data_IF_906488313991
#
_entry.id   IF_906488313991
#
_cell.length_a   1.000
_cell.length_b   1.000
_cell.length_c   1.000
_cell.angle_alpha   90.00
_cell.angle_beta   90.00
_cell.angle_gamma   90.00
#
_symmetry.space_group_name_H-M   'P 1'
#
loop_
_entity.id
_entity.type
_entity.pdbx_description
1 polymer ?
#
# COMPACT_ATOMS: atom_id res chain seq x y z
N UNK A 1 5.77 -3.38 8.03
CA UNK A 1 5.38 -2.42 7.46
C UNK A 1 4.67 -2.27 7.18
N UNK A 2 3.66 -1.06 7.33
CA UNK A 2 2.71 -0.80 6.72
C UNK A 2 1.99 0.31 4.73
N UNK A 3 1.52 -0.01 4.06
CA UNK A 3 1.47 0.78 3.04
C UNK A 3 -0.20 0.55 2.70
N UNK A 4 -0.58 2.38 2.09
CA UNK A 4 -1.67 2.21 1.29
C UNK A 4 -0.92 2.31 0.05
N UNK A 5 -2.33 1.88 -0.79
CA UNK A 5 -2.14 1.80 -2.44
C UNK A 5 -3.38 2.22 -3.24
N UNK A 6 -2.85 3.19 -4.01
CA UNK A 6 -4.31 3.52 -5.29
C UNK A 6 -3.83 2.62 -6.47
N UNK A 7 -4.68 2.09 -6.37
CA UNK A 7 -4.32 1.06 -8.09
C UNK A 7 -5.67 1.00 -9.13
N UNK A 8 -5.49 0.95 -10.00
CA UNK A 8 -6.24 0.56 -11.40
C UNK A 8 -5.47 0.85 -12.42
N UNK A 9 -6.23 0.51 -13.86
CA UNK A 9 -6.12 0.10 -14.84
C UNK A 9 -5.19 0.74 -15.43
N UNK A 10 -5.34 2.11 -16.09
CA UNK A 10 -4.17 3.46 -16.60
C UNK A 10 -4.69 4.76 -15.82
N UNK A 11 -4.39 5.37 -15.27
CA UNK A 11 -4.28 6.52 -14.84
C UNK A 11 -2.80 7.62 -14.78
N UNK A 12 -2.93 8.59 -14.53
CA UNK A 12 -1.56 9.92 -14.42
C UNK A 12 -1.23 9.69 -12.85
N UNK A 13 -0.71 9.20 -12.57
CA UNK A 13 -0.19 8.71 -10.96
C UNK A 13 0.09 10.32 -10.46
N UNK A 14 0.58 10.98 -11.64
CA UNK A 14 0.82 12.75 -10.81
C UNK A 14 -0.31 13.45 -10.77
N UNK A 15 -1.21 13.01 -11.50
CA UNK A 15 -3.06 13.19 -10.53
C UNK A 15 -2.78 13.15 -9.39
N UNK A 16 -2.88 11.81 -8.36
CA UNK A 16 -3.08 11.75 -7.47
C UNK A 16 -1.96 12.59 -6.65
N UNK A 17 -0.68 12.67 -6.56
CA UNK A 17 0.09 13.02 -5.73
C UNK A 17 -0.25 14.57 -6.01
N UNK A 18 -0.25 15.06 -6.82
CA UNK A 18 -0.98 16.82 -7.32
C UNK A 18 -2.15 16.97 -6.07
N UNK A 19 -3.51 15.78 -6.03
CA UNK A 19 -4.48 16.18 -5.51
C UNK A 19 -4.36 16.22 -4.15
N UNK A 20 -3.65 14.65 -3.57
CA UNK A 20 -3.52 14.44 -2.21
C UNK A 20 -2.04 15.36 -1.58
N UNK A 21 -1.27 16.36 -2.47
CA UNK A 21 0.21 16.69 -1.89
C UNK A 21 0.98 16.00 -1.31
N UNK A 22 0.82 14.78 -1.49
CA UNK A 22 2.06 13.87 -1.06
C UNK A 22 2.65 12.88 -2.12
N UNK A 23 4.02 13.15 -1.64
CA UNK A 23 4.92 12.07 -2.75
C UNK A 23 4.93 11.05 -2.07
N UNK A 24 4.86 9.79 -3.62
CA UNK A 24 4.94 8.67 -3.20
C UNK A 24 5.77 8.11 -2.86
N UNK A 25 6.09 6.95 -2.13
CA UNK A 25 7.15 5.83 -1.52
C UNK A 25 7.21 5.04 -2.94
N UNK A 26 6.49 4.94 -3.53
CA UNK A 26 6.74 3.93 -4.79
C UNK A 26 5.47 4.64 -6.20
N UNK A 27 5.30 4.51 -7.30
CA UNK A 27 4.59 4.19 -8.49
C UNK A 27 5.07 3.30 -9.66
N UNK A 28 4.64 2.97 -10.19
CA UNK A 28 4.35 1.45 -10.89
C UNK A 28 3.40 1.99 -12.44
N UNK A 29 3.70 1.73 -13.38
CA UNK A 29 2.16 2.08 -14.66
C UNK A 29 2.25 0.40 -15.21
N UNK A 30 1.28 0.29 -15.57
CA UNK A 30 0.75 -0.69 -16.21
C UNK A 30 1.44 -1.21 -17.50
N UNK A 31 1.64 -2.33 -17.36
CA UNK A 31 2.60 -2.90 -18.53
C UNK A 31 4.30 -2.75 -18.30
N UNK A 32 4.50 -1.97 -17.13
CA UNK A 32 6.23 -1.72 -16.87
C UNK A 32 6.45 -3.08 -16.62
N UNK A 33 8.00 -3.41 -17.24
CA UNK A 33 8.49 -4.70 -16.67
C UNK A 33 8.64 -4.76 -15.40
N UNK A 34 8.24 -6.38 -14.62
CA UNK A 34 8.33 -6.17 -13.41
C UNK A 34 10.11 -6.32 -13.47
N UNK A 35 10.64 -5.86 -12.53
CA UNK A 35 11.87 -5.51 -12.12
C UNK A 35 12.41 -7.07 -11.16
N UNK A 36 12.61 -8.04 -11.65
CA UNK A 36 13.36 -8.99 -10.70
C UNK A 36 14.67 -8.77 -10.24
N UNK A 37 14.95 -9.23 -8.66
CA UNK A 37 16.16 -9.35 -8.44
C UNK A 37 16.36 -10.60 -8.87
N UNK A 38 18.28 -10.46 -9.28
CA UNK A 38 19.21 -11.68 -9.76
C UNK A 38 18.65 -12.72 -8.42
N UNK A 39 18.29 -13.72 -8.77
CA UNK A 39 18.07 -14.74 -8.12
C UNK A 39 18.63 -16.33 -8.58
N UNK A 40 19.81 -16.59 -8.43
CA UNK A 40 20.05 -17.80 -8.43
C UNK A 40 19.57 -19.36 -9.24
N UNK A 41 18.71 -19.53 -7.99
CA UNK A 41 17.83 -20.25 -7.93
C UNK A 41 16.01 -20.26 -8.90
N UNK A 42 16.12 -18.97 -9.31
CA UNK A 42 15.17 -18.36 -9.80
C UNK A 42 14.72 -19.11 -11.70
N UNK A 43 14.22 -20.08 -12.14
CA UNK A 43 14.25 -20.69 -13.66
C UNK A 43 13.51 -20.53 -14.42
N UNK A 44 12.36 -19.20 -14.14
CA UNK A 44 11.75 -18.65 -14.65
C UNK A 44 12.41 -17.59 -15.35
N UNK A 45 12.50 -17.73 -16.98
CA UNK A 45 13.17 -16.76 -18.24
C UNK A 45 11.55 -15.66 -18.39
N UNK A 46 10.25 -16.07 -18.04
CA UNK A 46 9.17 -15.33 -18.55
C UNK A 46 9.65 -13.54 -17.82
N UNK A 47 9.54 -12.79 -19.05
CA UNK A 47 8.99 -11.72 -18.13
C UNK A 47 7.57 -11.13 -17.85
N UNK A 48 7.49 -10.48 -16.40
CA UNK A 48 6.50 -10.07 -15.97
C UNK A 48 5.93 -8.19 -16.19
N UNK A 49 4.51 -8.33 -16.28
CA UNK A 49 4.36 -6.92 -16.59
C UNK A 49 3.71 -6.68 -15.55
N UNK A 50 3.44 -5.83 -14.82
CA UNK A 50 2.30 -4.67 -14.08
C UNK A 50 0.81 -4.83 -14.87
N UNK A 51 0.10 -5.68 -14.04
CA UNK A 51 -1.31 -5.65 -14.88
C UNK A 51 -1.61 -4.68 -14.48
N UNK A 52 -1.69 -3.51 -13.76
CA UNK A 52 -2.14 -1.97 -13.23
C UNK A 52 -1.17 -1.20 -13.42
N UNK A 53 -1.83 0.31 -12.96
CA UNK A 53 -1.41 1.06 -12.36
C UNK A 53 -0.83 1.39 -11.00
N UNK A 54 -0.14 1.79 -10.09
CA UNK A 54 -0.26 2.19 -8.58
C UNK A 54 0.30 3.21 -8.28
N UNK A 55 -0.21 3.59 -7.22
CA UNK A 55 0.51 4.78 -6.24
C UNK A 55 0.41 4.03 -4.87
N UNK A 56 2.07 4.31 -4.33
CA UNK A 56 1.92 3.88 -3.03
C UNK A 56 2.81 4.57 -2.09
N UNK A 57 2.07 4.77 -0.67
CA UNK A 57 2.40 5.62 0.48
C UNK A 57 3.05 4.22 1.77
N UNK A 58 4.29 4.25 1.87
CA UNK A 58 4.51 3.23 2.43
C UNK A 58 5.26 3.71 3.69
N UNK A 59 5.19 2.90 5.07
CA UNK A 59 6.67 3.28 5.97
C UNK A 59 7.76 2.55 5.79
N UNK A 60 7.71 1.60 4.81
CA UNK A 60 8.72 1.08 5.10
C UNK A 60 9.41 -0.33 6.18
N UNK A 61 9.62 -1.00 6.17
CA UNK A 61 10.28 -1.99 7.26
C UNK A 61 10.65 -0.95 8.55
N UNK A 62 10.08 -1.41 9.69
CA UNK A 62 10.47 -0.70 10.92
C UNK A 62 10.25 -1.90 11.92
N UNK A 63 11.21 -1.81 13.15
CA UNK A 63 10.84 -2.77 13.90
C UNK A 63 9.54 -2.29 15.07
N UNK A 64 8.78 -3.29 15.21
CA UNK A 64 7.44 -2.80 16.07
C UNK A 64 6.42 -3.83 16.33
N UNK A 65 6.33 -3.58 17.51
CA UNK A 65 5.61 -4.49 18.41
C UNK A 65 3.96 -4.74 18.64
N UNK A 66 3.30 -3.39 17.71
CA UNK A 66 1.82 -2.96 17.19
C UNK A 66 1.85 -2.92 16.28
N UNK A 67 1.31 -3.42 14.98
CA UNK A 67 1.09 -3.02 14.03
C UNK A 67 0.17 -1.84 13.50
N UNK A 68 -0.43 -0.95 14.46
CA UNK A 68 -1.52 0.15 14.78
C UNK A 68 -0.14 1.45 14.73
N UNK A 69 0.75 1.02 14.93
CA UNK A 69 2.31 2.01 14.73
C UNK A 69 2.05 2.59 13.31
N UNK A 70 2.28 1.39 12.86
CA UNK A 70 2.58 1.49 10.77
C UNK A 70 1.08 2.14 10.85
N UNK A 71 -0.01 1.69 11.11
CA UNK A 71 -0.90 2.12 10.04
C UNK A 71 -1.14 3.74 10.84
N UNK A 72 -1.31 3.82 11.83
CA UNK A 72 -1.47 5.58 12.36
C UNK A 72 -0.39 6.25 11.33
N UNK A 73 1.02 6.08 11.04
CA UNK A 73 1.67 6.69 10.12
C UNK A 73 0.86 7.04 8.79
N UNK A 74 0.13 5.99 8.16
CA UNK A 74 -0.21 6.62 7.03
C UNK A 74 -1.24 6.98 7.28
N UNK A 75 -2.37 6.97 8.52
CA UNK A 75 -3.67 7.55 8.38
C UNK A 75 -3.40 9.11 8.99
N UNK A 76 -2.32 9.23 9.36
CA UNK A 76 -2.07 10.88 9.73
C UNK A 76 -1.75 11.45 8.06
N UNK A 77 -0.83 10.73 7.30
CA UNK A 77 -0.58 11.37 6.02
C UNK A 77 -1.61 11.39 5.29
N UNK A 78 -3.02 10.76 5.32
CA UNK A 78 -3.94 10.86 4.44
C UNK A 78 -5.06 11.46 5.27
N UNK A 79 -5.19 12.21 6.07
CA UNK A 79 -5.86 12.76 7.18
C UNK A 79 -6.27 14.44 6.11
N UNK A 80 -7.52 14.61 6.53
CA UNK A 80 -8.14 15.83 5.46
C UNK A 80 -8.14 15.67 4.42
N UNK A 81 -7.47 14.24 3.45
CA UNK A 81 -7.83 13.92 2.38
C UNK A 81 -8.86 13.28 1.78
N UNK A 82 -9.92 12.79 2.26
CA UNK A 82 -10.63 11.68 2.27
C UNK A 82 -11.51 12.00 0.90
N UNK A 83 -12.07 13.64 0.90
CA UNK A 83 -12.83 13.44 -0.35
C UNK A 83 -12.02 13.65 -1.44
N UNK A 84 -10.73 14.67 -1.56
CA UNK A 84 -9.90 14.10 -2.29
C UNK A 84 -9.93 12.47 -2.96
N UNK A 85 -9.56 11.26 -1.93
CA UNK A 85 -9.83 10.23 -2.37
C UNK A 85 -10.73 9.81 -3.16
N UNK A 86 -12.07 9.84 -2.90
CA UNK A 86 -13.16 9.93 -3.01
C UNK A 86 -13.46 9.98 -4.42
N UNK A 87 -13.08 11.12 -4.95
CA UNK A 87 -13.01 11.69 -6.05
C UNK A 87 -12.22 11.29 -7.06
N UNK A 88 -11.12 11.13 -6.82
CA UNK A 88 -10.11 10.19 -7.42
C UNK A 88 -10.67 8.41 -7.82
N UNK A 89 -11.09 8.18 -6.66
CA UNK A 89 -11.39 6.80 -6.64
C UNK A 89 -12.79 6.73 -8.09
N UNK A 90 -13.79 7.63 -7.92
CA UNK A 90 -14.70 7.80 -8.71
C UNK A 90 -13.89 8.06 -10.14
N UNK A 91 -13.20 8.96 -10.16
CA UNK A 91 -12.59 9.29 -11.53
C UNK A 91 -11.84 8.58 -12.06
N UNK A 92 -10.92 7.43 -11.72
CA UNK A 92 -10.03 7.12 -12.68
C UNK A 92 -10.69 5.27 -11.90
N UNK A 93 -11.49 5.09 -11.23
CA UNK A 93 -11.70 3.85 -11.07
C UNK A 93 -11.00 3.33 -9.76
N UNK A 94 -10.50 3.70 -9.37
CA UNK A 94 -9.54 3.28 -8.01
C UNK A 94 -10.11 2.16 -7.40
N UNK A 95 -9.01 1.24 -6.67
CA UNK A 95 -9.26 0.53 -5.46
C UNK A 95 -8.13 1.18 -4.23
N UNK A 96 -8.69 0.96 -3.46
CA UNK A 96 -7.79 1.28 -2.04
C UNK A 96 -7.35 0.56 -1.49
N UNK A 97 -6.34 0.05 -1.00
CA UNK A 97 -5.56 -1.22 0.12
C UNK A 97 -4.62 -0.59 0.90
N UNK A 98 -5.19 -0.94 2.21
CA UNK A 98 -3.93 -0.87 3.34
C UNK A 98 -3.98 -2.13 3.68
N UNK A 99 -2.19 -2.39 3.59
CA UNK A 99 -1.57 -3.73 3.44
C UNK A 99 -0.56 -3.52 4.80
N UNK A 100 -0.47 -4.53 5.10
CA UNK A 100 0.44 -4.66 6.88
C UNK A 100 1.41 -5.86 6.31
N UNK A 101 2.50 -5.87 6.08
CA UNK A 101 3.60 -6.90 6.22
C UNK A 101 4.37 -7.25 7.08
N UNK A 102 4.15 -8.18 7.94
CA UNK A 102 4.89 -7.94 8.73
C UNK A 102 5.82 -9.74 8.84
N UNK A 103 7.00 -9.11 9.63
CA UNK A 103 8.34 -10.20 9.18
C UNK A 103 8.23 -10.29 11.07
N UNK A 104 8.50 -11.97 11.31
CA UNK A 104 8.45 -12.55 12.78
C UNK A 104 9.75 -13.10 12.25
N UNK A 105 10.54 -12.51 13.34
CA UNK A 105 11.61 -12.67 13.70
C UNK A 105 11.94 -13.15 15.53
N UNK A 106 12.64 -14.53 15.82
CA UNK A 106 13.07 -14.71 17.02
C UNK A 106 11.82 -15.71 17.44
N UNK A 107 10.75 -16.04 17.13
CA UNK A 107 9.12 -16.10 17.02
C UNK A 107 8.59 -15.41 18.27
N UNK A 108 9.14 -13.95 17.76
CA UNK A 108 8.67 -12.13 18.36
C UNK A 108 7.32 -11.35 17.66
N UNK A 109 6.16 -12.02 17.51
CA UNK A 109 5.02 -11.61 17.06
C UNK A 109 4.47 -9.97 17.57
N UNK A 110 4.07 -8.91 16.46
CA UNK A 110 3.71 -7.98 17.07
C UNK A 110 2.01 -8.25 17.56
N UNK A 111 1.64 -7.27 18.25
CA UNK A 111 0.04 -6.79 19.06
C UNK A 111 -0.69 -6.88 17.23
N UNK A 112 -1.72 -8.03 16.94
CA UNK A 112 -2.14 -7.77 15.32
C UNK A 112 -3.94 -7.44 15.66
N UNK A 113 -4.42 -6.11 15.77
CA UNK A 113 -5.55 -6.03 16.08
C UNK A 113 -6.00 -4.68 15.26
N UNK A 114 -7.07 -4.28 15.01
CA UNK A 114 -7.38 -3.07 14.31
C UNK A 114 -8.36 -1.70 14.96
N UNK A 115 -7.64 -0.61 15.55
CA UNK A 115 -7.74 0.46 16.13
C UNK A 115 -9.31 0.70 15.57
N UNK A 116 -10.19 0.83 16.00
CA UNK A 116 -11.24 1.36 15.71
C UNK A 116 -11.71 2.30 14.75
N UNK A 117 -10.73 3.71 14.93
CA UNK A 117 -10.31 4.79 13.62
C UNK A 117 -9.98 4.37 12.34
N UNK A 118 -9.34 3.08 12.47
CA UNK A 118 -8.12 2.55 11.07
C UNK A 118 -9.70 1.87 10.40
N UNK A 119 -10.00 1.69 11.18
CA UNK A 119 -11.32 0.59 9.98
C UNK A 119 -12.15 1.76 10.16
N UNK A 120 -12.96 2.65 10.39
CA UNK A 120 -13.95 3.45 10.06
C UNK A 120 -13.40 4.67 8.63
N UNK A 121 -11.73 4.89 9.05
CA UNK A 121 -11.45 5.67 7.93
C UNK A 121 -11.41 4.78 6.42
N UNK A 122 -10.86 3.22 6.87
CA UNK A 122 -10.44 2.66 5.56
C UNK A 122 -12.23 2.14 5.09
N UNK A 123 -13.01 1.98 5.66
CA UNK A 123 -14.38 2.13 5.37
C UNK A 123 -15.12 2.55 5.07
N UNK A 124 -14.52 4.63 5.08
CA UNK A 124 -14.93 6.25 4.76
C UNK A 124 -14.57 5.78 3.62
N UNK A 125 -13.29 5.37 2.88
CA UNK A 125 -12.77 5.72 1.12
C UNK A 125 -13.15 4.31 0.47
N UNK A 126 -13.56 3.32 1.72
CA UNK A 126 -14.10 2.57 0.45
C UNK A 126 -12.25 1.12 0.16
N UNK A 127 -11.49 1.15 1.00
CA UNK A 127 -10.17 0.74 0.90
C UNK A 127 -10.89 -0.59 1.79
N UNK A 128 -9.91 -1.82 1.17
CA UNK A 128 -9.84 -2.90 1.98
C UNK A 128 -8.32 -2.99 2.78
N UNK A 129 -8.33 -3.80 3.80
CA UNK A 129 -7.41 -3.48 4.78
C UNK A 129 -6.70 -5.58 4.26
N UNK A 130 -5.38 -5.48 3.76
CA UNK A 130 -4.44 -7.56 3.82
C UNK A 130 -3.56 -7.12 4.90
N UNK A 131 -3.12 -8.19 5.00
CA UNK A 131 -2.15 -8.49 5.63
C UNK A 131 -0.79 -9.77 5.49
N UNK A 132 0.11 -9.76 4.97
CA UNK A 132 1.47 -10.89 5.00
C UNK A 132 1.98 -10.55 5.68
N UNK A 133 2.07 -12.07 6.43
CA UNK A 133 2.89 -12.62 7.61
C UNK A 133 4.14 -13.52 6.97
N UNK A 134 5.33 -13.33 7.11
CA UNK A 134 6.13 -13.93 6.86
C UNK A 134 7.00 -14.62 8.33
N UNK A 135 7.27 -15.49 8.49
CA UNK A 135 8.01 -16.37 9.52
C UNK A 135 9.64 -16.85 9.27
N UNK A 136 10.50 -16.03 9.82
CA UNK A 136 12.00 -16.43 9.59
C UNK A 136 12.67 -17.49 10.94
#
# INVERSE_FOLDING_TARGET
MAYFSATGDVFPVEAITNALRIEPTRTYKKDDVVARRDNPNLVSTKTLYRKETDWTLSTGYQESYDINNQLHVILQSLEGKTEQLKHLKKKYGLQFLFMVVIQVENNESPAMYLQKEIIDFASFIQAEIHFDLYIH
#
